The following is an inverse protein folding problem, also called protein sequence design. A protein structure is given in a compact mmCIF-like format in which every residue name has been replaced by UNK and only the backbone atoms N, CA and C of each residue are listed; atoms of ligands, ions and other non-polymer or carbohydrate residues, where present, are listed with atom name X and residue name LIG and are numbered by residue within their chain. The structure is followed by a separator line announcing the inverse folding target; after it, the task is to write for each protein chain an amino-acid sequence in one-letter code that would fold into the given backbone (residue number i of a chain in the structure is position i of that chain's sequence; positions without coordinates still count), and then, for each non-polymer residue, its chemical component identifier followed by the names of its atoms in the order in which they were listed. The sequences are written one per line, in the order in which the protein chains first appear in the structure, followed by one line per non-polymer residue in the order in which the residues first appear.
data_IF_099542373302
#
_entry.id   IF_099542373302
#
_cell.length_a   1.000
_cell.length_b   1.000
_cell.length_c   1.000
_cell.angle_alpha   90.00
_cell.angle_beta   90.00
_cell.angle_gamma   90.00
#
_symmetry.space_group_name_H-M   'P 1'
#
loop_
_entity.id
_entity.type
_entity.pdbx_description
1 polymer ?
#
# COMPACT_ATOMS: atom_id res chain seq x y z
N UNK A 1 14.88 36.81 -2.99
CA UNK A 1 13.98 36.03 -1.56
C UNK A 1 13.79 35.02 -2.23
N UNK A 2 14.50 34.12 -2.20
CA UNK A 2 14.21 32.35 -2.07
C UNK A 2 13.01 31.98 -1.17
N UNK A 3 12.29 31.65 -2.46
CA UNK A 3 10.44 30.93 -1.84
C UNK A 3 11.36 29.59 -1.42
N UNK A 4 10.93 29.41 -0.03
CA UNK A 4 11.25 28.27 0.58
C UNK A 4 10.13 26.64 0.31
N UNK A 5 10.92 26.50 -0.93
CA UNK A 5 10.02 25.35 -2.04
C UNK A 5 9.57 24.27 -0.88
N UNK A 6 7.80 24.64 -0.48
CA UNK A 6 6.91 24.03 0.07
C UNK A 6 7.20 22.09 -0.45
N UNK A 7 8.17 21.38 0.63
CA UNK A 7 8.09 19.81 -0.08
C UNK A 7 6.21 19.47 0.08
N UNK A 8 5.61 19.45 -0.63
CA UNK A 8 4.08 19.31 -1.03
C UNK A 8 3.93 17.73 -1.08
N UNK A 9 3.82 16.60 -0.56
CA UNK A 9 3.38 15.20 -0.64
C UNK A 9 1.96 15.31 -1.32
N UNK A 10 1.96 14.44 -2.36
CA UNK A 10 0.58 13.64 -2.70
C UNK A 10 0.58 12.20 -2.02
N UNK A 11 -0.74 11.67 -2.25
CA UNK A 11 -0.98 10.36 -1.17
C UNK A 11 -1.88 10.05 -1.97
N UNK A 12 -1.71 9.54 -3.14
CA UNK A 12 -3.18 8.23 -3.33
C UNK A 12 -3.67 7.34 -2.50
N UNK A 13 -4.64 6.55 -3.21
CA UNK A 13 -5.65 6.03 -2.31
C UNK A 13 -5.60 6.36 -1.04
N UNK A 14 -5.96 7.58 -0.70
CA UNK A 14 -6.26 8.77 0.46
C UNK A 14 -6.86 8.40 1.64
N UNK A 15 -8.21 7.66 0.81
CA UNK A 15 -9.22 6.86 1.86
C UNK A 15 -9.18 5.59 2.33
N UNK A 16 -7.87 5.19 2.23
CA UNK A 16 -7.86 3.81 2.17
C UNK A 16 -6.83 3.40 3.52
N UNK A 17 -6.50 2.32 3.97
CA UNK A 17 -5.80 2.02 5.16
C UNK A 17 -4.78 2.80 5.56
N UNK A 18 -4.20 2.02 4.62
CA UNK A 18 -2.32 2.96 4.82
C UNK A 18 -2.31 4.57 4.34
N UNK A 19 -3.43 4.66 3.30
CA UNK A 19 -2.96 6.06 2.11
C UNK A 19 -3.87 7.26 3.31
N UNK A 20 -4.77 6.94 4.32
CA UNK A 20 -5.20 7.71 5.74
C UNK A 20 -4.35 7.69 6.66
N UNK A 21 -4.06 6.75 6.73
CA UNK A 21 -2.65 7.13 8.22
C UNK A 21 -1.39 7.82 7.45
N UNK A 22 -1.04 7.25 6.37
CA UNK A 22 0.02 8.14 5.48
C UNK A 22 -0.29 10.09 5.42
N UNK A 23 -1.56 10.23 5.22
CA UNK A 23 -1.67 11.56 4.76
C UNK A 23 -1.85 12.58 6.69
N UNK A 24 -2.90 11.53 7.45
CA UNK A 24 -2.62 12.56 9.31
C UNK A 24 -0.65 12.78 9.16
N UNK A 25 -0.04 11.19 8.89
CA UNK A 25 1.48 11.13 9.32
C UNK A 25 1.99 12.69 8.85
N UNK A 26 1.34 13.20 8.06
CA UNK A 26 1.62 14.10 7.17
C UNK A 26 1.28 15.34 7.36
N UNK A 27 0.32 15.38 7.75
CA UNK A 27 -1.12 16.66 7.74
C UNK A 27 0.00 18.11 8.15
N UNK A 28 1.12 17.83 9.37
CA UNK A 28 1.82 19.23 9.25
C UNK A 28 3.38 19.65 8.69
N UNK A 29 3.29 18.93 7.81
CA UNK A 29 4.30 18.62 6.33
C UNK A 29 4.12 19.01 5.08
N UNK A 30 2.88 19.29 4.73
CA UNK A 30 2.20 19.81 3.80
C UNK A 30 1.79 18.55 2.86
N UNK A 31 0.56 18.05 2.75
CA UNK A 31 0.10 16.59 1.88
C UNK A 31 -1.18 17.10 1.28
N UNK A 32 -1.11 16.30 0.11
CA UNK A 32 -2.52 16.63 -0.68
C UNK A 32 -2.87 15.26 -0.90
N UNK A 33 -4.11 14.97 -0.13
CA UNK A 33 -5.17 13.72 -0.41
C UNK A 33 -5.59 13.60 -1.88
N UNK A 34 -5.25 12.19 -2.32
CA UNK A 34 -6.09 12.06 -3.61
C UNK A 34 -7.04 10.83 -3.63
N UNK A 35 -8.28 10.48 -3.91
CA UNK A 35 -9.18 9.92 -3.74
C UNK A 35 -9.31 9.47 -5.85
N UNK A 36 -9.68 8.51 -5.80
CA UNK A 36 -10.82 7.96 -6.95
C UNK A 36 -12.25 8.43 -7.07
N UNK A 37 -12.67 8.95 -6.31
CA UNK A 37 -13.83 9.98 -6.26
C UNK A 37 -14.44 10.64 -5.01
N UNK A 38 -14.67 11.54 -5.24
CA UNK A 38 -15.02 12.43 -3.57
C UNK A 38 -16.58 11.59 -3.33
N UNK A 39 -16.86 10.99 -2.45
CA UNK A 39 -18.18 10.36 -2.11
C UNK A 39 -18.24 10.74 -0.60
N UNK A 40 -17.32 10.43 0.22
CA UNK A 40 -17.26 10.17 1.49
C UNK A 40 -16.34 10.89 2.03
N UNK A 41 -15.86 11.77 3.04
CA UNK A 41 -15.35 12.99 3.56
C UNK A 41 -15.04 12.42 5.12
N UNK A 42 -15.55 11.49 5.17
CA UNK A 42 -15.28 11.17 6.59
C UNK A 42 -14.20 10.92 7.06
N UNK A 43 -13.19 9.92 5.99
CA UNK A 43 -11.84 9.53 6.21
C UNK A 43 -10.95 11.01 6.72
N UNK A 44 -11.50 12.41 6.07
CA UNK A 44 -10.86 13.46 6.00
C UNK A 44 -11.24 14.36 6.95
N UNK A 45 -12.24 13.86 7.91
CA UNK A 45 -13.01 14.98 9.12
C UNK A 45 -12.18 15.80 9.96
N UNK A 46 -11.89 16.91 10.41
CA UNK A 46 -11.01 17.14 10.81
C UNK A 46 -9.55 17.53 10.58
N UNK A 47 -9.00 17.33 8.93
CA UNK A 47 -7.52 16.96 8.87
C UNK A 47 -8.26 18.16 7.61
N UNK A 48 -6.57 19.28 8.10
CA UNK A 48 -6.47 20.58 7.03
C UNK A 48 -5.57 20.07 6.17
N UNK A 49 -6.35 19.49 4.73
CA UNK A 49 -5.12 18.79 3.87
C UNK A 49 -6.62 19.40 2.45
N UNK A 50 -6.12 19.54 1.04
CA UNK A 50 -6.20 19.61 0.12
C UNK A 50 -7.03 18.10 -0.31
N UNK A 51 -8.08 17.73 -0.98
CA UNK A 51 -8.65 16.12 -1.33
C UNK A 51 -9.09 16.58 -2.56
N UNK A 52 -8.11 16.03 -3.60
CA UNK A 52 -8.00 15.87 -4.71
C UNK A 52 -8.59 14.68 -5.19
N UNK A 53 -9.27 14.59 -7.12
CA UNK A 53 -10.09 13.29 -7.49
C UNK A 53 -8.46 12.98 -7.97
N UNK A 54 -8.35 11.69 -8.15
CA UNK A 54 -7.23 11.45 -9.56
C UNK A 54 -7.83 9.53 -9.61
N UNK A 55 -7.06 9.12 -10.58
CA UNK A 55 -7.89 7.47 -10.78
C UNK A 55 -6.58 7.38 -11.57
N UNK A 56 -6.03 5.95 -11.26
CA UNK A 56 -5.09 5.30 -11.61
C UNK A 56 -4.93 4.86 -12.83
N UNK A 57 -6.04 4.56 -13.56
CA UNK A 57 -6.26 4.39 -15.08
C UNK A 57 -6.66 5.59 -16.15
N UNK A 58 -6.73 6.84 -15.32
CA UNK A 58 -6.95 7.98 -15.77
C UNK A 58 -5.64 9.00 -15.75
N UNK A 59 -4.44 8.83 -16.34
CA UNK A 59 -3.00 9.64 -16.18
C UNK A 59 -2.84 10.88 -16.32
N UNK A 60 -3.71 11.66 -17.12
CA UNK A 60 -3.94 13.26 -17.01
C UNK A 60 -4.16 13.78 -15.62
N UNK A 61 -5.54 13.17 -14.77
CA UNK A 61 -6.18 13.17 -13.73
C UNK A 61 -4.97 13.33 -12.50
N UNK A 62 -3.82 12.46 -12.87
CA UNK A 62 -2.73 12.01 -11.87
C UNK A 62 -2.12 13.23 -11.95
N UNK A 63 -1.62 13.51 -13.38
CA UNK A 63 -0.55 15.07 -13.67
C UNK A 63 -1.23 15.99 -13.18
N UNK A 64 -2.82 16.27 -13.05
CA UNK A 64 -3.59 17.17 -12.58
C UNK A 64 -3.27 17.36 -11.32
N UNK A 65 -3.28 16.02 -10.37
CA UNK A 65 -3.14 16.11 -8.98
C UNK A 65 -1.49 16.13 -8.74
N UNK A 66 -0.55 15.74 -8.91
CA UNK A 66 0.44 15.74 -9.29
C UNK A 66 1.38 17.35 -8.86
N UNK A 67 0.74 18.24 -9.32
CA UNK A 67 1.16 19.64 -9.26
C UNK A 67 1.78 20.52 -8.18
N UNK A 68 3.07 20.32 -8.66
CA UNK A 68 3.36 21.05 -7.14
C UNK A 68 4.41 20.25 -6.00
N UNK A 69 3.84 18.79 -6.82
CA UNK A 69 4.91 17.87 -6.16
C UNK A 69 5.83 17.47 -5.84
N UNK A 70 6.22 17.44 -4.57
CA UNK A 70 8.15 17.18 -4.52
C UNK A 70 7.96 15.49 -3.98
N UNK A 71 7.27 15.13 -3.57
CA UNK A 71 6.77 13.57 -3.21
C UNK A 71 5.76 12.74 -3.17
N UNK A 72 5.65 11.71 -4.09
CA UNK A 72 4.49 11.10 -4.20
C UNK A 72 4.70 10.24 -3.57
N UNK A 73 3.78 9.58 -2.75
CA UNK A 73 3.53 8.14 -1.90
C UNK A 73 2.26 7.42 -2.92
N UNK A 74 2.50 6.67 -3.68
CA UNK A 74 1.75 6.07 -4.78
C UNK A 74 1.65 4.48 -4.09
N UNK A 75 0.33 4.83 -2.39
CA UNK A 75 -0.11 3.90 -1.88
C UNK A 75 -1.74 3.51 -2.63
N UNK A 76 -1.88 4.06 -3.85
CA UNK A 76 -3.35 3.34 -4.58
C UNK A 76 -3.11 2.24 -4.92
N UNK A 77 -3.69 1.36 -5.15
CA UNK A 77 -4.02 0.42 -6.00
C UNK A 77 -5.56 -0.10 -6.77
N UNK A 78 -5.26 -1.12 -7.83
CA UNK A 78 -7.04 -1.62 -8.09
C UNK A 78 -6.50 -2.63 -7.48
N UNK A 79 -7.18 -2.77 -6.26
CA UNK A 79 -7.32 -3.94 -5.48
C UNK A 79 -8.50 -4.88 -5.74
N UNK A 80 -8.59 -6.10 -6.24
CA UNK A 80 -9.68 -7.35 -6.05
C UNK A 80 -9.09 -8.32 -5.81
N UNK A 81 -9.37 -9.35 -5.17
CA UNK A 81 -8.90 -10.63 -4.70
C UNK A 81 -9.95 -11.45 -5.96
N UNK A 82 -10.61 -11.25 -6.20
CA UNK A 82 -11.77 -12.17 -6.89
C UNK A 82 -12.13 -11.60 -8.37
N UNK A 83 -12.19 -12.01 -9.30
CA UNK A 83 -12.40 -11.59 -10.88
C UNK A 83 -13.32 -12.34 -11.39
N UNK A 84 -13.76 -12.35 -12.50
CA UNK A 84 -14.25 -13.55 -13.07
C UNK A 84 -13.18 -12.92 -14.55
N UNK A 85 -12.65 -12.42 -15.03
CA UNK A 85 -11.69 -12.49 -15.70
C UNK A 85 -10.08 -11.64 -14.88
N UNK A 86 -9.60 -12.65 -14.11
CA UNK A 86 -8.48 -11.99 -13.06
C UNK A 86 -7.19 -11.61 -13.70
N UNK A 87 -6.96 -12.19 -15.39
CA UNK A 87 -5.53 -11.45 -16.02
C UNK A 87 -6.06 -10.04 -16.12
N UNK A 88 -7.35 -10.13 -16.74
CA UNK A 88 -7.74 -8.49 -17.49
C UNK A 88 -8.23 -7.50 -15.96
N UNK A 89 -8.93 -8.26 -15.07
CA UNK A 89 -9.32 -7.14 -14.26
C UNK A 89 -8.61 -7.01 -12.77
N UNK A 90 -7.35 -8.21 -12.77
CA UNK A 90 -6.41 -7.57 -11.56
C UNK A 90 -5.11 -7.41 -12.60
N UNK A 91 -4.58 -8.19 -13.30
CA UNK A 91 -3.14 -8.01 -13.31
C UNK A 91 -3.25 -6.71 -14.39
N UNK A 92 -3.58 -6.90 -15.49
CA UNK A 92 -3.43 -5.50 -16.39
C UNK A 92 -4.22 -4.45 -15.88
N UNK A 93 -4.70 -4.36 -15.10
CA UNK A 93 -5.05 -2.85 -14.73
C UNK A 93 -4.47 -2.34 -13.66
N UNK A 94 -3.78 -3.49 -12.79
CA UNK A 94 -2.80 -2.90 -11.85
C UNK A 94 -1.75 -2.54 -12.79
N UNK A 95 -1.25 -2.99 -13.76
CA UNK A 95 0.01 -2.97 -14.50
C UNK A 95 0.10 -1.50 -15.28
N UNK A 96 -0.95 -1.43 -15.89
CA UNK A 96 -1.46 0.03 -16.69
C UNK A 96 -1.51 1.04 -15.68
N UNK A 97 -2.03 0.99 -14.40
CA UNK A 97 -2.24 1.83 -13.44
C UNK A 97 -0.46 2.03 -12.77
N UNK A 98 0.10 1.36 -13.04
CA UNK A 98 1.63 1.50 -12.50
C UNK A 98 2.50 2.36 -13.37
N UNK A 99 1.95 1.68 -14.80
CA UNK A 99 2.86 2.92 -15.81
C UNK A 99 1.98 4.43 -15.62
N UNK A 100 1.06 4.56 -15.86
CA UNK A 100 0.60 5.93 -15.77
C UNK A 100 0.61 6.40 -14.29
N UNK A 101 0.89 5.75 -13.47
CA UNK A 101 1.72 6.55 -11.66
C UNK A 101 2.84 6.89 -12.37
N UNK A 102 4.03 6.46 -12.85
CA UNK A 102 5.24 6.64 -12.83
C UNK A 102 5.61 7.56 -13.85
N UNK A 103 4.42 7.39 -15.45
CA UNK A 103 4.60 8.58 -16.31
C UNK A 103 4.21 9.58 -15.69
N UNK A 104 3.03 9.86 -15.03
CA UNK A 104 2.64 11.10 -14.53
C UNK A 104 3.32 11.81 -13.55
N UNK A 105 3.97 11.10 -12.64
CA UNK A 105 4.70 11.37 -11.92
C UNK A 105 6.22 12.40 -12.59
N UNK A 106 6.55 11.82 -13.55
CA UNK A 106 7.76 12.34 -13.96
C UNK A 106 7.41 13.59 -15.55
N UNK A 107 5.75 13.45 -15.76
CA UNK A 107 5.54 14.63 -16.88
C UNK A 107 5.25 15.28 -15.53
N UNK A 108 5.18 15.25 -14.52
CA UNK A 108 4.48 16.62 -13.00
C UNK A 108 5.99 17.12 -12.49
N UNK A 109 6.75 16.63 -13.10
CA UNK A 109 8.53 16.40 -12.33
C UNK A 109 8.33 16.15 -10.94
N UNK A 110 7.63 15.46 -10.52
CA UNK A 110 7.89 14.96 -8.90
C UNK A 110 9.37 14.10 -8.80
N UNK A 111 10.05 14.39 -7.75
CA UNK A 111 11.40 14.30 -7.55
C UNK A 111 11.34 12.64 -6.72
N UNK A 112 10.75 12.28 -5.88
CA UNK A 112 10.92 10.97 -5.70
C UNK A 112 9.51 10.15 -5.51
N UNK A 113 9.66 9.30 -5.81
CA UNK A 113 8.39 8.22 -5.66
C UNK A 113 8.26 7.02 -4.49
N UNK A 114 7.90 6.91 -3.64
CA UNK A 114 7.44 6.05 -2.55
C UNK A 114 6.64 5.13 -2.99
N UNK A 115 6.99 4.12 -3.72
CA UNK A 115 6.21 2.93 -4.04
C UNK A 115 5.53 1.86 -2.96
N UNK A 116 4.11 1.69 -3.03
CA UNK A 116 3.80 1.06 -2.01
C UNK A 116 3.44 -0.87 -2.87
N UNK A 117 4.12 -1.32 -2.47
CA UNK A 117 4.38 -2.83 -3.14
C UNK A 117 3.46 -3.64 -1.75
N UNK A 118 3.97 -4.71 -1.96
CA UNK A 118 3.47 -5.91 -0.97
C UNK A 118 4.86 -7.24 -0.15
N UNK A 119 4.59 -7.63 0.69
CA UNK A 119 5.63 -8.99 0.84
C UNK A 119 5.21 -9.89 -0.32
N UNK A 120 3.93 -9.64 -0.86
CA UNK A 120 3.12 -10.76 -1.73
C UNK A 120 4.37 -10.86 -3.01
N UNK A 121 5.52 -9.45 -3.52
CA UNK A 121 6.78 -9.42 -4.65
C UNK A 121 7.84 -10.08 -3.92
N UNK A 122 7.63 -10.90 -2.30
CA UNK A 122 8.94 -11.56 -2.34
C UNK A 122 9.03 -12.89 -2.05
N UNK A 123 10.34 -13.52 -2.72
CA UNK A 123 10.63 -14.48 -2.89
C UNK A 123 9.92 -15.10 -1.46
N UNK A 124 8.74 -16.39 -1.28
CA UNK A 124 8.59 -17.24 0.06
C UNK A 124 9.51 -18.85 0.12
N UNK A 125 9.89 -18.81 -1.01
CA UNK A 125 10.37 -20.26 -0.84
C UNK A 125 11.72 -20.09 -0.13
N UNK A 126 12.63 -19.08 0.05
CA UNK A 126 13.70 -18.37 0.54
C UNK A 126 13.41 -18.44 2.10
N UNK A 127 13.76 -18.60 3.20
CA UNK A 127 13.51 -18.64 4.23
C UNK A 127 14.93 -18.15 5.06
N UNK A 128 15.02 -17.40 6.28
CA UNK A 128 13.98 -16.13 6.50
C UNK A 128 13.80 -15.10 5.02
N UNK A 129 12.82 -14.52 4.84
CA UNK A 129 11.96 -13.84 4.11
C UNK A 129 13.27 -12.21 3.68
N UNK A 130 13.88 -12.28 3.02
CA UNK A 130 14.76 -10.71 2.98
C UNK A 130 14.31 -10.35 1.55
N UNK A 131 14.37 -8.61 1.16
CA UNK A 131 15.03 -8.34 0.18
C UNK A 131 15.59 -8.67 -0.91
N UNK A 132 16.72 -9.12 -0.58
CA UNK A 132 17.85 -9.66 -1.09
C UNK A 132 17.59 -11.20 -1.54
N UNK A 133 16.28 -12.02 -1.33
CA UNK A 133 15.73 -12.98 -1.87
C UNK A 133 15.20 -12.87 -3.41
N UNK A 134 15.15 -11.78 -4.08
CA UNK A 134 14.50 -11.37 -5.07
C UNK A 134 12.81 -11.16 -4.83
N UNK A 135 12.42 -11.49 -6.56
CA UNK A 135 11.25 -12.16 -6.64
C UNK A 135 10.47 -12.85 -6.48
N UNK A 136 9.04 -13.13 -6.17
CA UNK A 136 8.39 -14.95 -6.37
C UNK A 136 8.23 -15.00 -7.67
N UNK A 137 8.62 -16.34 -7.99
CA UNK A 137 8.85 -17.20 -8.71
C UNK A 137 7.25 -17.67 -9.27
N UNK A 138 6.18 -18.04 -7.83
CA UNK A 138 5.22 -18.56 -8.33
C UNK A 138 3.93 -18.20 -9.17
N UNK A 139 3.69 -18.65 -10.19
CA UNK A 139 3.05 -17.52 -10.98
C UNK A 139 1.51 -17.93 -11.22
N UNK A 140 0.82 -18.69 -9.45
CA UNK A 140 -0.26 -19.67 -9.67
C UNK A 140 -1.03 -18.49 -9.33
N UNK A 141 -1.02 -17.41 -8.75
CA UNK A 141 -1.72 -16.17 -8.01
C UNK A 141 -1.80 -15.19 -8.85
N UNK A 142 -2.90 -14.76 -9.23
CA UNK A 142 -2.95 -13.57 -10.45
C UNK A 142 -2.64 -12.32 -9.83
N UNK A 143 -3.08 -12.19 -8.35
CA UNK A 143 -2.63 -10.68 -7.24
C UNK A 143 -1.08 -10.93 -6.72
N UNK A 144 -0.67 -11.96 -6.75
CA UNK A 144 0.77 -12.24 -6.25
C UNK A 144 1.59 -11.98 -7.57
N UNK A 145 0.84 -12.11 -8.99
CA UNK A 145 1.59 -11.56 -9.94
C UNK A 145 1.51 -10.57 -10.78
N UNK A 146 0.84 -9.80 -10.20
CA UNK A 146 0.55 -8.35 -10.85
C UNK A 146 1.08 -7.95 -9.41
N UNK A 147 1.85 -8.04 -8.27
CA UNK A 147 2.36 -7.34 -7.03
C UNK A 147 3.58 -7.07 -8.10
N UNK A 148 4.52 -8.68 -8.07
CA UNK A 148 5.74 -9.09 -8.00
C UNK A 148 5.69 -8.15 -9.74
N UNK A 149 5.28 -8.66 -10.79
CA UNK A 149 5.29 -7.26 -11.82
C UNK A 149 5.40 -6.36 -12.00
N UNK A 150 4.55 -5.97 -11.16
CA UNK A 150 4.20 -4.15 -10.64
C UNK A 150 5.31 -3.21 -10.43
N UNK A 151 5.85 -4.44 -9.37
CA UNK A 151 6.57 -3.79 -8.94
C UNK A 151 8.85 -3.43 -9.62
N UNK A 152 8.17 -4.74 -10.22
CA UNK A 152 9.32 -4.89 -11.56
C UNK A 152 9.59 -3.27 -12.40
N UNK A 153 8.06 -3.36 -12.91
CA UNK A 153 7.78 -2.43 -13.85
C UNK A 153 8.02 -1.29 -13.21
N UNK A 154 7.44 -0.98 -11.92
CA UNK A 154 7.56 0.19 -11.50
C UNK A 154 9.45 0.56 -11.49
N UNK A 155 10.40 -0.06 -11.11
CA UNK A 155 11.79 0.51 -11.00
C UNK A 155 12.25 0.09 -12.30
N UNK A 156 11.54 -0.26 -13.57
CA UNK A 156 11.85 -0.26 -14.52
C UNK A 156 11.84 0.94 -15.52
N UNK A 157 10.58 1.42 -15.04
CA UNK A 157 9.90 2.78 -15.82
C UNK A 157 10.86 3.86 -14.83
N UNK A 158 11.11 4.20 -13.95
CA UNK A 158 11.80 4.98 -12.85
C UNK A 158 13.02 5.02 -13.49
N UNK A 159 13.82 4.25 -13.74
CA UNK A 159 15.15 4.04 -14.37
C UNK A 159 15.06 4.81 -15.29
N UNK A 160 14.46 3.85 -16.64
CA UNK A 160 14.27 4.81 -17.82
C UNK A 160 13.94 6.12 -18.04
N UNK A 161 13.32 6.49 -17.00
CA UNK A 161 13.16 8.10 -16.99
C UNK A 161 13.62 9.12 -15.88
N UNK A 162 15.00 8.27 -15.56
CA UNK A 162 15.98 8.96 -14.14
C UNK A 162 15.07 9.68 -12.98
N UNK A 163 13.71 9.12 -12.63
CA UNK A 163 13.03 9.62 -11.04
C UNK A 163 13.75 8.63 -10.29
N UNK A 164 13.55 9.36 -8.73
CA UNK A 164 13.89 8.41 -7.65
C UNK A 164 12.90 7.47 -7.35
N UNK A 165 12.64 6.76 -6.97
CA UNK A 165 12.12 5.12 -6.88
C UNK A 165 12.32 4.47 -5.51
N UNK A 166 11.64 4.74 -4.54
CA UNK A 166 11.51 3.34 -3.23
C UNK A 166 10.61 2.59 -3.31
N UNK A 167 11.20 1.05 -3.17
CA UNK A 167 9.80 0.54 -3.04
C UNK A 167 10.23 0.20 -1.39
N UNK A 168 8.30 0.28 -0.74
CA UNK A 168 8.06 -0.74 0.44
C UNK A 168 7.22 -1.75 0.16
N UNK A 169 7.53 -2.39 0.99
CA UNK A 169 6.41 -4.32 1.19
C UNK A 169 6.30 -4.28 2.30
N UNK A 170 4.65 -4.26 2.37
CA UNK A 170 3.87 -3.96 3.85
C UNK A 170 4.27 -5.37 3.69
N UNK A 171 4.04 -6.14 4.95
CA UNK A 171 3.39 -7.68 5.45
C UNK A 171 1.64 -7.14 5.80
N UNK A 172 0.56 -7.92 6.45
CA UNK A 172 -0.85 -7.95 6.66
C UNK A 172 -1.01 -6.72 7.80
N UNK A 173 -1.25 -6.01 7.11
CA UNK A 173 -1.39 -4.55 8.21
C UNK A 173 -3.07 -4.36 8.86
N UNK A 174 -2.98 -4.30 10.14
CA UNK A 174 -4.28 -3.81 10.79
C UNK A 174 -3.75 -2.93 11.87
N UNK A 175 -4.82 -2.53 12.62
CA UNK A 175 -4.65 -0.83 13.44
C UNK A 175 -5.92 -0.20 13.11
N UNK A 176 -5.90 1.51 13.53
CA UNK A 176 -6.32 2.59 13.27
C UNK A 176 -6.60 3.09 11.85
N UNK A 177 -7.39 4.10 11.86
CA UNK A 177 -8.20 4.16 10.70
C UNK A 177 -8.18 3.48 9.67
N UNK A 178 -9.59 2.71 9.57
CA UNK A 178 -10.01 1.45 8.66
C UNK A 178 -11.48 1.99 8.49
N UNK A 179 -11.30 2.85 7.72
CA UNK A 179 -12.76 2.92 7.06
C UNK A 179 -13.06 1.97 6.24
N UNK A 180 -14.30 2.30 5.59
CA UNK A 180 -14.97 0.68 4.61
C UNK A 180 -14.53 1.32 3.15
N UNK A 181 -14.18 0.27 2.19
CA UNK A 181 -13.99 -0.78 2.50
C UNK A 181 -12.54 -1.60 3.27
N UNK A 182 -12.99 -2.64 4.21
CA UNK A 182 -11.52 -2.75 4.81
C UNK A 182 -10.22 -3.38 4.35
N UNK A 183 -9.35 -3.47 3.80
CA UNK A 183 -8.20 -4.49 4.00
C UNK A 183 -8.28 -5.77 3.73
N UNK A 184 -7.53 -6.52 2.93
CA UNK A 184 -7.62 -7.99 2.89
C UNK A 184 -7.33 -8.27 4.21
N UNK A 185 -6.33 -7.90 5.02
CA UNK A 185 -5.71 -8.41 6.46
C UNK A 185 -7.06 -8.30 7.61
N UNK A 186 -7.84 -7.27 7.45
CA UNK A 186 -9.11 -7.57 8.01
C UNK A 186 -10.26 -8.50 7.66
N UNK A 187 -9.94 -8.82 6.29
CA UNK A 187 -10.91 -10.30 5.97
C UNK A 187 -10.38 -10.96 6.43
N UNK A 188 -9.52 -11.77 6.68
CA UNK A 188 -8.52 -12.40 7.63
C UNK A 188 -9.57 -12.67 9.29
N UNK A 189 -9.29 -11.08 9.45
CA UNK A 189 -9.45 -10.84 11.10
C UNK A 189 -11.23 -11.19 11.53
N UNK A 190 -12.28 -10.69 9.77
CA UNK A 190 -13.56 -11.43 10.03
C UNK A 190 -13.84 -12.56 9.61
N UNK A 191 -12.99 -13.34 9.00
CA UNK A 191 -13.41 -14.79 8.89
C UNK A 191 -13.28 -15.10 10.53
N UNK A 192 -12.28 -14.68 10.99
CA UNK A 192 -12.33 -15.29 12.57
C UNK A 192 -12.90 -14.92 13.87
N UNK A 193 -13.33 -14.15 13.21
CA UNK A 193 -14.60 -13.78 14.04
C UNK A 193 -16.44 -14.18 13.67
N UNK A 194 -15.84 -14.90 12.31
CA UNK A 194 -17.08 -15.06 12.06
C UNK A 194 -17.19 -16.64 12.01
N UNK A 195 -16.09 -17.22 12.30
CA UNK A 195 -15.82 -18.65 13.12
C UNK A 195 -15.91 -19.35 11.59
N UNK A 196 -15.43 -18.99 10.33
CA UNK A 196 -15.25 -19.35 9.31
C UNK A 196 -13.60 -19.86 8.68
N UNK A 197 -12.96 -19.97 9.98
CA UNK A 197 -11.48 -20.22 9.66
C UNK A 197 -11.57 -21.20 10.44
N UNK A 198 -10.90 -22.24 9.99
CA UNK A 198 -10.23 -23.67 11.09
C UNK A 198 -9.46 -23.32 11.65
N UNK A 199 -9.10 -23.39 13.04
CA UNK A 199 -8.45 -23.19 14.25
C UNK A 199 -6.79 -23.75 13.36
N UNK A 200 -6.84 -24.95 13.10
CA UNK A 200 -5.99 -25.82 12.88
C UNK A 200 -5.37 -25.69 11.35
N UNK A 201 -4.91 -24.20 10.95
CA UNK A 201 -4.64 -24.43 9.43
C UNK A 201 -2.87 -24.81 9.16
N UNK A 202 -1.83 -24.56 9.96
CA UNK A 202 -0.70 -24.60 10.04
C UNK A 202 -0.54 -23.21 9.51
N UNK A 203 -1.30 -22.19 9.25
CA UNK A 203 -1.18 -20.83 8.82
C UNK A 203 -0.10 -20.05 9.76
N UNK A 204 0.69 -19.25 9.19
CA UNK A 204 1.31 -17.97 9.94
C UNK A 204 0.77 -16.33 9.22
N UNK A 205 0.87 -15.78 10.22
CA UNK A 205 0.76 -14.42 9.40
C UNK A 205 1.37 -13.14 9.99
N UNK A 206 2.39 -12.42 9.29
CA UNK A 206 3.29 -11.26 9.68
C UNK A 206 2.54 -10.11 10.26
N UNK A 207 1.62 -9.99 11.40
CA UNK A 207 1.23 -8.56 11.67
C UNK A 207 1.66 -7.24 11.63
N UNK A 208 1.34 -6.43 11.28
CA UNK A 208 2.30 -4.69 11.92
C UNK A 208 1.22 -4.14 11.55
N UNK A 209 1.31 -2.67 12.45
CA UNK A 209 0.51 -2.10 12.86
C UNK A 209 0.85 -0.84 11.04
N UNK A 210 -0.62 -0.52 11.00
CA UNK A 210 -0.13 0.63 10.12
C UNK A 210 -0.03 1.58 9.87
N UNK A 211 0.22 2.02 11.46
CA UNK A 211 0.72 3.31 11.62
C UNK A 211 2.63 3.28 11.61
N UNK A 212 3.25 1.91 12.12
CA UNK A 212 4.68 1.76 11.73
C UNK A 212 4.74 1.71 9.90
N UNK A 213 3.76 1.09 9.18
CA UNK A 213 4.01 1.08 7.89
C UNK A 213 3.93 2.76 7.43
N UNK A 214 2.69 3.32 8.36
CA UNK A 214 2.96 4.75 7.16
C UNK A 214 4.15 4.88 8.05
N UNK A 215 5.25 5.35 9.76
CA UNK A 215 5.99 5.78 9.46
C UNK A 215 7.31 5.64 8.38
N UNK A 216 7.39 3.75 8.20
CA UNK A 216 8.55 2.86 7.12
C UNK A 216 7.75 4.04 5.66
N UNK A 217 6.78 4.18 5.25
CA UNK A 217 6.73 5.24 4.08
C UNK A 217 7.34 6.73 4.27
N UNK A 218 7.27 7.45 5.35
CA UNK A 218 8.21 8.51 5.41
C UNK A 218 9.41 7.99 5.85
N UNK A 219 9.95 7.35 6.18
CA UNK A 219 11.72 7.25 6.29
C UNK A 219 11.90 6.63 4.91
N UNK A 220 11.29 6.10 3.98
CA UNK A 220 11.76 5.85 2.92
C UNK A 220 11.66 7.29 1.88
N UNK A 221 10.95 7.97 2.14
CA UNK A 221 11.05 9.08 1.35
C UNK A 221 12.25 10.08 2.05
N UNK A 222 12.97 9.84 3.13
CA UNK A 222 13.53 11.27 3.94
C UNK A 222 14.62 10.24 4.07
N UNK A 223 15.09 9.15 3.85
CA UNK A 223 15.98 7.98 4.39
C UNK A 223 15.91 7.12 3.12
N UNK A 224 15.69 6.59 2.35
CA UNK A 224 15.21 5.31 1.80
C UNK A 224 16.71 5.79 0.58
N UNK A 225 17.11 4.61 0.38
CA UNK A 225 18.31 5.01 -1.45
C UNK A 225 17.45 4.59 -2.39
N UNK A 226 17.60 5.88 -3.22
CA UNK A 226 16.75 5.10 -4.63
C UNK A 226 17.09 3.70 -5.21
N UNK A 227 16.01 3.44 -5.43
CA UNK A 227 16.38 2.08 -6.20
C UNK A 227 16.28 0.29 -5.38
N UNK A 228 16.13 1.06 -4.15
CA UNK A 228 15.87 0.07 -3.19
C UNK A 228 14.06 -0.13 -2.39
N UNK A 229 14.62 -1.55 -2.17
CA UNK A 229 13.19 -2.14 -1.65
C UNK A 229 13.73 -2.22 -0.21
N UNK A 230 12.45 -2.20 0.76
CA UNK A 230 12.16 -2.20 2.04
C UNK A 230 10.91 -3.06 2.75
N UNK A 231 11.60 -4.38 2.92
CA UNK A 231 10.29 -5.06 4.23
C UNK A 231 9.56 -4.09 5.29
N UNK A 232 8.64 -3.93 5.16
CA UNK A 232 7.75 -3.71 6.38
C UNK A 232 7.50 -4.77 7.60
N UNK A 233 7.62 -5.01 8.12
CA UNK A 233 7.48 -6.49 9.01
C UNK A 233 7.68 -6.28 10.79
N UNK A 234 6.71 -7.35 11.32
CA UNK A 234 7.21 -7.63 12.50
C UNK A 234 8.56 -8.82 12.51
N UNK A 235 8.91 -8.77 13.21
CA UNK A 235 9.65 -9.81 13.51
C UNK A 235 10.07 -11.15 13.94
N UNK A 236 8.24 -11.06 14.23
CA UNK A 236 7.74 -12.66 14.02
C UNK A 236 6.62 -13.15 13.87
N UNK A 237 6.29 -13.60 12.72
CA UNK A 237 5.11 -14.51 12.39
C UNK A 237 3.80 -15.05 13.58
N UNK A 238 2.73 -14.77 13.43
CA UNK A 238 1.64 -15.56 14.11
C UNK A 238 0.74 -16.36 13.33
N UNK A 239 0.90 -17.72 14.47
CA UNK A 239 0.19 -19.14 13.63
C UNK A 239 -1.21 -17.98 13.69
N UNK A 240 -2.17 -18.62 13.08
CA UNK A 240 -3.90 -18.67 12.91
C UNK A 240 -4.02 -18.36 14.12
N UNK A 241 -4.12 -20.04 15.17
CA UNK A 241 -4.44 -20.06 16.42
C UNK A 241 -4.25 -19.46 17.30
N UNK A 242 -3.05 -18.45 17.47
CA UNK A 242 -2.66 -17.44 18.20
C UNK A 242 -3.66 -16.06 18.19
N UNK A 243 -3.75 -16.20 16.78
CA UNK A 243 -4.74 -14.69 16.79
C UNK A 243 -6.30 -15.00 17.18
N UNK A 244 -7.06 -16.33 16.86
CA UNK A 244 -7.96 -16.62 17.26
C UNK A 244 -8.15 -16.79 19.01
N UNK A 245 -7.42 -17.28 19.39
CA UNK A 245 -6.92 -17.19 20.90
C UNK A 245 -6.99 -15.79 21.47
N UNK A 246 -6.19 -15.05 21.00
CA UNK A 246 -6.16 -13.94 21.14
C UNK A 246 -7.67 -12.84 20.92
N UNK A 247 -8.21 -13.05 19.96
CA UNK A 247 -10.02 -12.82 19.50
C UNK A 247 -11.01 -12.83 20.69
N UNK A 248 -10.69 -14.47 21.19
CA UNK A 248 -11.56 -15.10 22.26
C UNK A 248 -11.18 -14.21 22.90
N UNK A 249 -10.12 -13.78 23.75
CA UNK A 249 -10.07 -13.20 24.81
C UNK A 249 -10.23 -12.21 24.77
N UNK A 250 -10.22 -11.26 24.12
CA UNK A 250 -10.76 -9.85 23.71
C UNK A 250 -12.43 -9.56 23.72
N UNK A 251 -12.89 -10.88 22.71
CA UNK A 251 -14.29 -10.73 22.33
C UNK A 251 -15.21 -12.04 23.08
N UNK A 252 -14.86 -12.47 24.54
CA UNK A 252 -16.04 -13.72 24.38
C UNK A 252 -17.16 -13.76 24.71
N UNK A 253 -17.94 -12.58 24.26
CA UNK A 253 -19.44 -12.67 24.11
C UNK A 253 -19.54 -12.95 22.84
N UNK A 254 -18.45 -13.35 22.10
CA UNK A 254 -18.73 -14.03 20.43
C UNK A 254 -18.56 -15.23 20.11
N UNK A 255 -18.23 -16.15 21.41
CA UNK A 255 -17.78 -17.55 21.45
C UNK A 255 -17.38 -18.01 20.15
N UNK A 256 -15.79 -17.29 19.81
CA UNK A 256 -15.13 -18.16 19.13
C UNK A 256 -14.52 -19.72 19.19
N UNK A 257 -14.62 -20.43 18.39
CA UNK A 257 -14.07 -21.75 18.67
C UNK A 257 -12.95 -21.97 17.97
#
# INVERSE_FOLDING_TARGET
KTMTQKNLALVTGANGHLGNNVVRLLIDKGVRASVRTIKNKEPFAGLNCDVVQADITDKQSLINALQGVDVFYAVGAAFKLWAKDPKKEIYDVNLEGIKNTIEAAVEAGVRRIVYVSSIAATEFTKLPIKESNGYNTDRRDMYFNAKNDGEKLAFELAQKHNIELVAVLPSAMIGSEAFAPLNVSYSVINLILKKQIPVETGITLNWIDVKDVAEGCYLAATKGRNGERYILANETCMPIKDTTRIAQELYPELAIK
#
